data_IF_243065330181
#
_entry.id   IF_243065330181
#
_cell.length_a   1.000
_cell.length_b   1.000
_cell.length_c   1.000
_cell.angle_alpha   90.00
_cell.angle_beta   90.00
_cell.angle_gamma   90.00
#
_symmetry.space_group_name_H-M   'P 1'
#
loop_
_entity.id
_entity.type
_entity.pdbx_description
1 polymer ?
#
# COMPACT_ATOMS: atom_id res chain seq x y z
N UNK A 1 -1.12 29.65 23.24
CA UNK A 1 -1.59 28.75 22.36
C UNK A 1 0.20 27.20 21.92
N UNK A 2 -0.63 26.52 22.23
CA UNK A 2 0.42 25.11 21.95
C UNK A 2 0.92 24.56 20.27
N UNK A 3 2.06 24.20 19.70
CA UNK A 3 2.75 24.00 18.69
C UNK A 3 1.56 22.89 17.89
N UNK A 4 0.24 22.23 18.79
CA UNK A 4 -0.56 21.38 18.28
C UNK A 4 -1.63 21.68 17.59
N UNK A 5 -1.78 23.31 18.77
CA UNK A 5 -2.90 24.04 18.13
C UNK A 5 -2.89 24.86 17.09
N UNK A 6 -1.62 25.39 16.84
CA UNK A 6 -1.19 26.38 16.36
C UNK A 6 -1.04 25.67 14.42
N UNK A 7 -0.61 24.15 14.57
CA UNK A 7 -0.46 23.35 13.19
C UNK A 7 -1.79 23.05 13.33
N UNK A 8 -2.84 22.58 13.84
CA UNK A 8 -4.19 22.25 13.81
C UNK A 8 -5.08 23.83 12.96
N UNK A 9 -4.53 25.21 13.21
CA UNK A 9 -5.03 25.82 12.91
C UNK A 9 -4.75 26.35 11.01
N UNK A 10 -3.55 26.06 11.20
CA UNK A 10 -2.71 26.16 10.13
C UNK A 10 -3.28 25.45 8.54
N UNK A 11 -3.56 23.60 9.54
CA UNK A 11 -3.93 22.90 8.57
C UNK A 11 -5.83 23.41 8.13
N UNK A 12 -6.60 23.73 9.36
CA UNK A 12 -8.03 24.06 8.85
C UNK A 12 -8.33 25.17 8.04
N UNK A 13 -7.21 26.18 7.51
CA UNK A 13 -6.60 27.21 6.69
C UNK A 13 -6.38 26.84 5.60
N UNK A 14 -5.90 25.99 5.12
CA UNK A 14 -5.59 25.28 4.25
C UNK A 14 -6.58 24.08 3.78
N UNK A 15 -7.25 23.27 4.60
CA UNK A 15 -8.75 22.53 4.23
C UNK A 15 -9.25 23.33 4.89
N UNK A 16 -10.52 23.90 5.16
CA UNK A 16 -11.67 23.74 5.76
C UNK A 16 -12.34 23.01 6.29
N UNK A 17 -11.88 21.62 5.95
CA UNK A 17 -12.74 20.64 6.03
C UNK A 17 -12.74 19.79 6.84
N UNK A 18 -11.26 19.85 7.31
CA UNK A 18 -10.24 19.23 8.19
C UNK A 18 -9.60 17.80 7.56
N UNK A 19 -10.44 17.40 6.68
CA UNK A 19 -10.20 16.00 6.00
C UNK A 19 -8.29 15.50 5.71
N UNK A 20 -7.76 17.09 5.30
CA UNK A 20 -6.55 16.77 5.47
C UNK A 20 -5.76 16.59 6.68
N UNK A 21 -5.84 17.28 7.54
CA UNK A 21 -5.30 16.97 8.84
C UNK A 21 -5.64 15.65 9.44
N UNK A 22 -6.88 15.45 9.21
CA UNK A 22 -7.62 13.72 10.16
C UNK A 22 -6.88 12.81 9.09
N UNK A 23 -6.40 13.14 7.66
CA UNK A 23 -6.12 12.00 6.51
C UNK A 23 -4.46 11.86 6.90
N UNK A 24 -3.66 12.82 7.45
CA UNK A 24 -2.50 12.60 7.78
C UNK A 24 -2.12 12.17 9.14
N UNK A 25 -3.12 12.31 10.09
CA UNK A 25 -2.98 11.90 11.17
C UNK A 25 -3.55 10.49 10.89
N UNK A 26 -4.30 9.83 10.14
CA UNK A 26 -4.38 8.45 9.57
C UNK A 26 -3.06 7.56 9.08
N UNK A 27 -2.21 8.74 8.42
CA UNK A 27 -1.18 7.93 7.62
C UNK A 27 -0.58 7.43 8.67
N UNK A 28 0.33 7.72 9.71
CA UNK A 28 0.89 6.99 10.65
C UNK A 28 0.25 5.85 11.59
N UNK A 29 -0.99 5.71 11.53
CA UNK A 29 -1.71 4.48 12.06
C UNK A 29 -1.46 3.34 11.15
N UNK A 30 -1.84 3.64 9.54
CA UNK A 30 -1.58 3.02 8.73
C UNK A 30 -0.03 2.52 8.24
N UNK A 31 1.03 2.92 8.62
CA UNK A 31 2.40 2.94 8.93
C UNK A 31 2.42 1.70 9.71
N UNK A 32 2.14 1.65 10.74
CA UNK A 32 2.26 1.28 12.16
C UNK A 32 1.60 -0.26 11.57
N UNK A 33 0.50 -0.41 11.09
CA UNK A 33 -0.56 -1.28 10.23
C UNK A 33 0.38 -2.32 9.03
N UNK A 34 1.26 -1.50 8.36
CA UNK A 34 1.90 -1.62 7.33
C UNK A 34 2.94 -2.53 8.03
N UNK A 35 4.08 -2.18 9.15
CA UNK A 35 4.92 -2.70 9.57
C UNK A 35 4.55 -3.84 10.45
N UNK A 36 3.52 -3.74 11.15
CA UNK A 36 3.03 -5.08 12.20
C UNK A 36 2.85 -5.81 10.92
N UNK A 37 1.86 -5.52 10.00
CA UNK A 37 1.27 -7.06 9.05
C UNK A 37 2.65 -7.44 8.12
N UNK A 38 3.59 -6.83 7.74
CA UNK A 38 5.39 -7.19 7.52
C UNK A 38 5.69 -8.37 8.18
N UNK A 39 5.38 -7.85 9.16
CA UNK A 39 6.19 -8.65 10.25
C UNK A 39 5.02 -10.51 10.40
N UNK A 40 3.74 -10.11 10.96
CA UNK A 40 3.14 -11.03 10.66
C UNK A 40 3.35 -12.13 9.58
N UNK A 41 2.99 -11.30 7.96
CA UNK A 41 3.30 -12.14 6.90
C UNK A 41 4.45 -13.08 6.91
N UNK A 42 5.60 -12.54 7.51
CA UNK A 42 6.82 -13.33 7.19
C UNK A 42 6.97 -14.32 8.83
N UNK A 43 6.49 -14.08 9.43
CA UNK A 43 6.09 -15.16 10.70
C UNK A 43 5.32 -16.28 10.29
N UNK A 44 3.89 -15.95 10.00
CA UNK A 44 3.03 -17.10 9.32
C UNK A 44 3.63 -18.07 8.06
N UNK A 45 4.87 -17.20 7.35
CA UNK A 45 5.58 -18.07 5.91
C UNK A 45 6.32 -19.04 6.54
N UNK A 46 7.39 -18.07 7.81
CA UNK A 46 8.36 -18.87 8.11
C UNK A 46 7.74 -20.49 9.45
N UNK A 47 6.43 -20.30 9.61
CA UNK A 47 6.00 -21.34 10.13
C UNK A 47 4.84 -22.18 9.42
N UNK A 48 5.08 -22.06 8.44
CA UNK A 48 4.63 -22.63 7.20
C UNK A 48 3.07 -22.51 7.24
N UNK A 49 2.71 -21.59 7.62
CA UNK A 49 0.94 -20.99 8.05
C UNK A 49 0.92 -20.06 7.12
N UNK A 50 0.63 -20.85 5.89
CA UNK A 50 0.00 -19.73 4.54
C UNK A 50 -1.14 -19.40 4.08
N UNK A 51 -2.26 -20.16 5.07
CA UNK A 51 -3.41 -19.24 4.92
C UNK A 51 -3.23 -18.21 5.87
N UNK A 52 -2.57 -17.73 6.65
CA UNK A 52 -2.43 -17.06 7.60
C UNK A 52 -1.71 -16.11 7.22
N UNK A 53 -0.39 -16.50 6.55
CA UNK A 53 0.14 -15.53 5.55
C UNK A 53 -0.61 -14.83 4.80
N UNK A 54 -1.66 -15.27 3.68
CA UNK A 54 -2.30 -14.64 2.79
C UNK A 54 -3.01 -13.92 3.38
N UNK A 55 -3.74 -13.81 4.40
CA UNK A 55 -4.66 -13.00 5.13
C UNK A 55 -3.95 -11.51 5.85
N UNK A 56 -2.82 -11.40 6.17
CA UNK A 56 -1.90 -10.47 6.62
C UNK A 56 -1.40 -9.84 5.49
N UNK A 57 -1.17 -10.67 4.47
CA UNK A 57 -0.65 -9.75 3.44
C UNK A 57 -1.68 -9.24 2.61
N UNK A 58 -3.03 -9.34 2.85
CA UNK A 58 -4.32 -8.79 2.36
C UNK A 58 -4.30 -7.07 3.39
N UNK A 59 -4.26 -7.91 4.89
CA UNK A 59 -4.27 -6.10 5.54
C UNK A 59 -3.09 -5.66 5.22
N UNK A 60 -1.97 -5.75 4.90
CA UNK A 60 -0.73 -5.36 4.38
C UNK A 60 -1.11 -4.72 2.97
N UNK A 61 -1.79 -5.09 2.05
CA UNK A 61 -2.37 -4.37 1.06
C UNK A 61 -3.11 -3.06 0.97
N UNK A 62 -4.11 -3.77 2.18
CA UNK A 62 -5.09 -2.38 2.44
C UNK A 62 -4.02 -1.02 3.15
N UNK A 63 -3.36 -1.51 4.12
CA UNK A 63 -2.63 -0.91 4.97
C UNK A 63 -2.04 0.47 3.90
N UNK A 64 -1.25 -0.21 2.88
CA UNK A 64 -0.45 0.36 1.96
C UNK A 64 -1.44 1.54 0.81
N UNK A 65 -2.76 0.75 0.36
CA UNK A 65 -3.51 1.45 -0.34
C UNK A 65 -3.83 2.96 0.31
N UNK A 66 -4.13 2.70 1.73
CA UNK A 66 -4.78 3.50 2.71
C UNK A 66 -3.87 4.65 2.99
N UNK A 67 -2.75 4.33 3.21
CA UNK A 67 -1.37 5.81 3.24
C UNK A 67 -1.01 6.00 1.96
N UNK A 68 -1.24 5.83 0.69
CA UNK A 68 -1.30 6.19 -0.36
C UNK A 68 -2.85 6.96 -0.95
N UNK A 69 -3.63 6.87 -0.48
CA UNK A 69 -4.41 7.69 -0.83
C UNK A 69 -5.36 8.82 0.34
N UNK A 70 -4.42 9.17 1.15
CA UNK A 70 -4.43 10.07 2.39
C UNK A 70 -3.30 10.82 2.00
N UNK A 71 -2.52 10.18 1.21
CA UNK A 71 -1.46 11.06 0.28
C UNK A 71 -1.55 11.64 -0.97
N UNK A 72 -2.21 11.25 -1.48
CA UNK A 72 -2.82 11.86 -2.93
C UNK A 72 -3.99 12.95 -2.37
N UNK A 73 -4.33 12.54 -1.31
CA UNK A 73 -5.66 13.76 -0.68
C UNK A 73 -4.91 15.10 -0.63
N UNK A 74 -3.27 14.62 0.25
CA UNK A 74 -2.82 16.14 0.24
C UNK A 74 -2.50 16.73 -0.70
N UNK A 75 -1.62 15.76 -1.82
CA UNK A 75 -1.22 16.45 -3.03
C UNK A 75 -2.19 17.66 -3.66
N UNK A 76 -3.41 16.88 -3.35
CA UNK A 76 -4.56 18.14 -4.25
C UNK A 76 -4.75 19.43 -3.64
N UNK A 77 -3.98 19.66 -2.22
CA UNK A 77 -4.09 20.72 -1.37
C UNK A 77 -2.71 21.56 -1.30
N UNK A 78 -1.74 20.25 -1.34
CA UNK A 78 -0.14 21.27 -0.88
C UNK A 78 0.51 21.11 -2.33
N UNK A 79 0.01 21.60 -3.65
CA UNK A 79 0.59 22.02 -4.73
C UNK A 79 1.89 20.75 -5.14
N UNK A 80 2.68 21.60 -6.11
CA UNK A 80 3.31 20.93 -6.91
C UNK A 80 4.80 20.16 -6.06
N UNK A 81 5.05 20.18 -5.05
CA UNK A 81 6.48 19.30 -4.54
C UNK A 81 5.69 18.40 -4.06
N UNK A 82 4.53 18.16 -3.37
CA UNK A 82 3.66 17.01 -2.99
C UNK A 82 3.21 16.17 -4.15
N UNK A 83 3.10 16.70 -5.35
CA UNK A 83 2.69 16.30 -6.54
C UNK A 83 3.50 15.57 -6.89
N UNK A 84 5.10 16.52 -7.20
CA UNK A 84 6.02 15.51 -7.59
C UNK A 84 6.22 14.27 -6.89
N UNK A 85 6.78 14.46 -5.45
CA UNK A 85 6.77 13.31 -4.59
C UNK A 85 5.35 12.24 -4.26
N UNK A 86 4.82 11.92 -5.23
CA UNK A 86 4.04 11.17 -5.48
C UNK A 86 4.09 10.72 -6.91
N UNK A 87 4.57 11.41 -8.03
CA UNK A 87 5.25 10.88 -9.05
C UNK A 87 6.05 10.21 -9.39
N UNK A 88 6.99 10.33 -8.29
CA UNK A 88 8.18 9.69 -8.29
C UNK A 88 7.97 7.99 -7.95
N UNK A 89 7.07 7.44 -7.59
CA UNK A 89 7.01 5.94 -7.14
C UNK A 89 5.87 5.93 -7.35
N UNK A 90 5.71 4.80 -8.32
CA UNK A 90 4.01 4.23 -8.88
C UNK A 90 4.15 2.64 -7.90
N UNK A 91 2.77 3.02 -7.11
CA UNK A 91 2.18 1.74 -6.69
C UNK A 91 1.00 1.66 -6.80
N UNK A 92 0.51 1.66 -7.98
CA UNK A 92 -0.38 0.88 -8.60
C UNK A 92 -0.52 -0.20 -8.74
N UNK A 93 0.88 -1.47 -8.77
CA UNK A 93 0.42 -2.38 -8.44
C UNK A 93 -0.03 -3.12 -7.00
N UNK A 94 0.03 -2.23 -6.60
CA UNK A 94 -0.42 -3.10 -4.79
C UNK A 94 -1.47 -2.58 -4.57
N UNK A 95 -2.24 -1.65 -5.15
CA UNK A 95 -3.71 -1.30 -5.52
C UNK A 95 -4.05 -2.53 -6.26
N UNK A 96 -3.36 -3.19 -7.48
CA UNK A 96 -4.29 -4.01 -8.39
C UNK A 96 -4.15 -5.42 -7.41
N UNK A 97 -2.84 -5.16 -6.68
CA UNK A 97 -2.89 -6.86 -6.13
C UNK A 97 -3.99 -6.71 -4.64
N UNK A 98 -4.37 -5.90 -4.39
CA UNK A 98 -5.65 -5.45 -3.07
C UNK A 98 -6.67 -6.12 -3.99
N UNK A 99 -7.22 -5.11 -4.76
CA UNK A 99 -8.31 -5.66 -5.71
C UNK A 99 -8.48 -7.16 -6.27
N UNK A 100 -7.48 -7.63 -6.58
CA UNK A 100 -7.85 -9.11 -6.83
C UNK A 100 -8.03 -10.21 -5.80
N UNK A 101 -7.20 -9.43 -4.51
CA UNK A 101 -7.77 -10.21 -3.05
C UNK A 101 -9.35 -10.16 -3.20
N UNK A 102 -9.51 -8.90 -2.96
CA UNK A 102 -11.03 -8.54 -2.47
C UNK A 102 -11.99 -9.36 -3.50
N UNK A 103 -11.76 -9.26 -4.55
CA UNK A 103 -12.56 -10.04 -5.94
C UNK A 103 -12.25 -11.36 -6.14
N UNK A 104 -11.49 -12.43 -5.08
CA UNK A 104 -10.82 -13.65 -5.41
C UNK A 104 -11.67 -14.38 -5.54
N UNK A 105 -13.35 -14.27 -5.18
CA UNK A 105 -14.81 -15.26 -5.78
C UNK A 105 -15.08 -15.02 -7.32
N UNK A 106 -14.95 -13.70 -7.45
CA UNK A 106 -15.28 -13.23 -8.83
C UNK A 106 -14.44 -13.92 -9.92
N UNK A 107 -12.90 -13.90 -9.41
CA UNK A 107 -12.03 -14.43 -10.38
C UNK A 107 -12.22 -16.01 -10.73
N UNK A 108 -12.27 -16.75 -9.37
CA UNK A 108 -12.47 -18.73 -9.20
C UNK A 108 -13.99 -18.62 -10.00
N UNK A 109 -14.98 -18.02 -9.40
CA UNK A 109 -16.27 -17.87 -10.07
C UNK A 109 -17.55 -17.44 -10.87
N UNK A 110 -16.47 -16.11 -11.12
CA UNK A 110 -17.31 -14.89 -11.75
C UNK A 110 -16.60 -14.50 -13.35
N UNK A 111 -16.46 -13.19 -13.54
CA UNK A 111 -16.90 -12.67 -14.84
C UNK A 111 -15.00 -12.78 -15.03
N UNK A 112 -15.11 -12.76 -16.67
CA UNK A 112 -13.84 -12.99 -18.10
C UNK A 112 -13.09 -11.63 -17.70
N UNK A 113 -13.43 -10.43 -16.44
CA UNK A 113 -12.89 -9.50 -16.40
C UNK A 113 -11.35 -9.49 -15.46
N UNK A 114 -11.76 -10.38 -14.48
CA UNK A 114 -10.86 -10.80 -13.13
C UNK A 114 -10.30 -12.44 -13.73
N UNK A 115 -10.43 -12.91 -14.52
CA UNK A 115 -9.95 -14.20 -14.54
C UNK A 115 -8.34 -14.00 -14.98
N UNK A 116 -8.05 -15.26 -14.18
CA UNK A 116 -6.81 -15.31 -14.47
C UNK A 116 -6.07 -15.60 -15.67
N UNK A 117 -5.15 -14.64 -15.53
CA UNK A 117 -4.28 -14.65 -16.84
C UNK A 117 -2.86 -15.87 -17.02
N UNK A 118 -2.21 -16.22 -18.28
CA UNK A 118 -2.00 -17.81 -18.05
C UNK A 118 -0.49 -16.62 -18.46
N UNK A 119 0.85 -17.23 -17.87
CA UNK A 119 2.06 -16.27 -17.50
C UNK A 119 3.28 -18.14 -17.94
N UNK A 120 4.13 -17.32 -18.84
CA UNK A 120 4.84 -18.39 -19.04
C UNK A 120 5.87 -18.37 -18.42
N UNK A 121 6.08 -19.63 -17.52
CA UNK A 121 7.72 -19.29 -16.34
C UNK A 121 8.66 -20.91 -16.92
N UNK A 122 9.70 -20.55 -17.01
CA UNK A 122 10.42 -21.57 -18.13
C UNK A 122 10.19 -22.12 -18.51
N UNK A 123 9.88 -21.69 -19.70
CA UNK A 123 9.33 -22.51 -21.21
C UNK A 123 7.78 -23.66 -20.89
N UNK A 124 6.82 -23.40 -19.55
CA UNK A 124 5.80 -24.22 -18.88
C UNK A 124 4.81 -22.81 -18.81
N UNK A 125 3.58 -23.17 -20.00
CA UNK A 125 2.61 -22.21 -19.16
C UNK A 125 1.57 -22.90 -18.35
N UNK A 126 1.39 -21.87 -17.13
CA UNK A 126 0.75 -21.91 -15.60
C UNK A 126 0.03 -20.53 -15.67
N UNK A 127 -1.01 -21.26 -14.77
CA UNK A 127 -2.13 -19.95 -14.09
C UNK A 127 -1.60 -19.80 -12.65
N UNK A 128 -1.84 -18.64 -12.55
CA UNK A 128 -1.41 -18.50 -11.27
C UNK A 128 -2.60 -17.92 -10.43
N UNK A 129 -2.72 -18.95 -9.10
CA UNK A 129 -3.92 -17.67 -8.25
C UNK A 129 -3.24 -17.16 -7.96
N UNK A 130 -2.45 -17.26 -6.46
CA UNK A 130 -2.02 -16.45 -5.81
C UNK A 130 -0.25 -17.35 -5.25
N UNK A 131 1.03 -16.48 -4.52
CA UNK A 131 1.79 -17.22 -4.32
C UNK A 131 2.89 -15.90 -3.80
N UNK A 132 3.59 -16.56 -3.00
CA UNK A 132 4.88 -15.63 -2.72
C UNK A 132 5.32 -16.41 -2.78
N UNK A 133 7.15 -15.65 -3.16
CA UNK A 133 7.85 -16.57 -4.15
C UNK A 133 9.14 -16.51 -3.09
N UNK A 134 9.80 -17.83 -2.36
CA UNK A 134 10.76 -17.48 -1.01
C UNK A 134 11.95 -17.56 -2.16
N UNK A 135 12.26 -17.61 -3.27
CA UNK A 135 13.59 -16.71 -3.69
C UNK A 135 13.64 -15.12 -3.93
N UNK A 136 13.01 -14.67 -4.66
CA UNK A 136 12.70 -12.81 -4.54
C UNK A 136 11.82 -11.92 -4.07
N UNK A 137 11.19 -12.59 -2.87
CA UNK A 137 10.06 -12.69 -2.19
C UNK A 137 9.30 -11.24 -2.56
N UNK A 138 8.57 -11.98 -3.34
CA UNK A 138 7.48 -11.53 -4.24
C UNK A 138 6.42 -11.69 -4.31
N UNK A 139 5.64 -11.14 -3.91
CA UNK A 139 4.02 -11.61 -4.00
C UNK A 139 3.75 -11.60 -5.54
N UNK A 140 3.09 -13.09 -6.14
CA UNK A 140 2.54 -12.90 -7.73
C UNK A 140 0.78 -13.28 -7.52
N UNK A 141 0.82 -12.52 -8.43
CA UNK A 141 -0.69 -13.28 -8.82
C UNK A 141 -1.12 -13.17 -10.28
N UNK A 142 -1.50 -13.99 -11.30
CA UNK A 142 -1.46 -14.29 -12.46
C UNK A 142 -0.03 -13.84 -13.12
N UNK A 143 0.04 -13.06 -14.13
CA UNK A 143 0.90 -12.66 -15.15
C UNK A 143 1.92 -11.33 -14.16
N UNK A 144 1.43 -11.12 -12.80
CA UNK A 144 1.35 -9.85 -12.38
C UNK A 144 2.07 -10.84 -10.81
N UNK A 145 3.23 -9.03 -10.20
CA UNK A 145 4.01 -9.63 -8.98
C UNK A 145 4.36 -8.26 -8.22
N UNK A 146 4.37 -7.98 -6.94
CA UNK A 146 4.81 -7.09 -6.28
C UNK A 146 6.06 -7.32 -5.36
N UNK A 147 6.61 -6.54 -5.14
CA UNK A 147 7.73 -6.61 -3.96
C UNK A 147 7.13 -7.02 -2.77
N UNK A 148 7.09 -7.73 -1.60
CA UNK A 148 6.77 -7.43 -0.55
C UNK A 148 8.39 -7.72 0.59
N UNK A 149 9.29 -7.53 -0.09
CA UNK A 149 10.73 -7.82 0.89
C UNK A 149 11.00 -6.47 2.13
N UNK A 150 11.36 -6.32 3.01
CA UNK A 150 12.19 -5.58 3.97
C UNK A 150 12.68 -4.36 3.35
N UNK A 151 13.23 -4.79 2.09
CA UNK A 151 13.51 -3.52 1.11
C UNK A 151 12.86 -2.58 0.71
N UNK A 152 11.63 -3.63 0.11
CA UNK A 152 10.55 -2.20 -0.36
C UNK A 152 9.83 -1.76 1.14
N UNK A 153 9.83 -1.85 1.93
CA UNK A 153 9.07 -1.94 3.56
C UNK A 153 10.12 -0.57 3.72
N UNK A 154 11.25 -0.82 3.77
CA UNK A 154 11.94 0.04 4.08
C UNK A 154 11.54 1.79 2.97
N UNK A 155 11.72 0.81 1.96
CA UNK A 155 11.59 2.08 0.73
C UNK A 155 10.20 3.14 0.95
N UNK A 156 9.21 1.92 1.28
CA UNK A 156 7.81 2.51 1.65
C UNK A 156 7.80 3.50 2.95
N UNK A 157 8.00 3.09 3.85
CA UNK A 157 8.11 3.54 5.47
C UNK A 157 9.15 5.26 5.07
N UNK A 158 10.11 4.88 4.41
CA UNK A 158 10.96 6.40 3.97
C UNK A 158 9.82 6.93 3.01
N UNK A 159 9.26 6.49 2.05
CA UNK A 159 8.61 8.01 1.23
C UNK A 159 7.43 8.11 1.81
N UNK A 160 6.84 7.67 2.37
CA UNK A 160 5.76 7.69 3.42
C UNK A 160 5.72 9.45 4.70
N UNK A 161 7.28 9.10 5.13
CA UNK A 161 7.58 9.79 6.30
C UNK A 161 8.13 10.92 5.23
N UNK A 162 8.50 11.01 4.41
CA UNK A 162 8.96 12.14 3.34
C UNK A 162 8.00 13.38 2.89
N UNK A 163 6.69 12.35 2.20
CA UNK A 163 5.26 12.77 2.03
C UNK A 163 4.95 13.63 3.18
N UNK A 164 4.94 13.51 4.44
CA UNK A 164 4.17 13.69 5.86
C UNK A 164 5.15 15.32 5.98
N UNK A 165 6.60 14.86 5.90
CA UNK A 165 7.46 15.90 5.91
C UNK A 165 7.16 17.30 4.81
N UNK A 166 6.94 17.20 3.87
CA UNK A 166 6.36 17.54 2.99
C UNK A 166 5.09 18.57 3.10
N UNK A 167 4.10 17.73 3.51
CA UNK A 167 2.66 18.23 4.16
C UNK A 167 3.28 19.91 5.41
N UNK A 168 4.04 18.78 6.39
CA UNK A 168 4.08 19.75 7.09
C UNK A 168 4.78 21.18 7.27
N UNK A 169 5.89 21.30 6.01
CA UNK A 169 6.05 22.21 5.17
C UNK A 169 5.21 23.23 4.61
N UNK A 170 4.66 22.74 3.75
CA UNK A 170 3.43 23.48 2.96
C UNK A 170 2.53 24.20 3.64
N UNK A 171 2.70 24.05 5.22
CA UNK A 171 1.46 25.01 5.81
C UNK A 171 1.84 25.33 7.04
#
# INVERSE_FOLDING_TARGET
MDAETEKLFAYLTADPTGQLHDGLRLVDKYLEAVQRQHALIFEAWRQKRYERALVELHFFLIAIDRVKDRIVLASSALGTEMADHLGAWDLSGYKRARDHFEHIEDRLYGSRKNALKRNQEYGTERTIHYGLSAGDISFRWSDQKIDISEGFLTRFLSWATEAKAIADRSI
#
